data_IF_417402216605
#
_entry.id   IF_417402216605
#
_cell.length_a   1.000
_cell.length_b   1.000
_cell.length_c   1.000
_cell.angle_alpha   90.00
_cell.angle_beta   90.00
_cell.angle_gamma   90.00
#
_symmetry.space_group_name_H-M   'P 1'
#
loop_
_entity.id
_entity.type
_entity.pdbx_description
1 polymer ?
#
# COMPACT_ATOMS: atom_id res chain seq x y z
N UNK A 1 -19.74 -2.50 -1.73
CA UNK A 1 -18.90 -2.82 -0.46
C UNK A 1 -18.45 -3.93 0.18
N UNK A 2 -17.70 -4.69 0.33
CA UNK A 2 -17.31 -5.81 0.81
C UNK A 2 -17.86 -6.11 2.20
N UNK A 3 -17.76 -7.06 2.97
CA UNK A 3 -18.19 -7.16 4.26
C UNK A 3 -16.94 -6.74 4.63
N UNK A 4 -16.08 -6.80 4.18
CA UNK A 4 -14.88 -6.84 4.93
C UNK A 4 -14.57 -5.05 5.13
N UNK A 5 -14.61 -4.52 3.86
CA UNK A 5 -14.69 -2.89 4.18
C UNK A 5 -15.67 -2.40 5.06
N UNK A 6 -16.63 -3.16 5.48
CA UNK A 6 -17.76 -2.47 6.28
C UNK A 6 -17.32 -2.99 8.01
N UNK A 7 -16.46 -4.04 7.79
CA UNK A 7 -16.18 -4.30 9.02
C UNK A 7 -15.30 -3.26 9.73
N UNK A 8 -14.67 -2.91 8.98
CA UNK A 8 -13.51 -1.91 9.36
C UNK A 8 -13.88 -0.36 9.43
N UNK A 9 -15.01 0.04 8.83
CA UNK A 9 -15.55 1.18 9.69
C UNK A 9 -15.97 1.34 10.85
N UNK A 10 -15.46 2.16 11.74
CA UNK A 10 -16.01 2.05 13.72
C UNK A 10 -15.66 0.98 14.58
N UNK A 11 -14.36 0.67 14.09
CA UNK A 11 -13.81 -0.92 14.82
C UNK A 11 -13.61 -0.91 15.73
N UNK A 12 -13.56 -1.77 17.05
CA UNK A 12 -13.15 -2.13 18.24
C UNK A 12 -11.57 -2.93 18.34
N UNK A 13 -10.85 -2.26 16.93
CA UNK A 13 -9.39 -2.81 17.38
C UNK A 13 -8.70 -2.47 15.98
N UNK A 14 -7.38 -2.00 16.15
CA UNK A 14 -6.72 -1.60 14.96
C UNK A 14 -7.22 -2.68 13.71
N UNK A 15 -6.65 -2.80 12.94
CA UNK A 15 -6.42 -3.20 11.69
C UNK A 15 -4.86 -3.04 11.39
N UNK A 16 -4.43 -4.72 10.97
CA UNK A 16 -3.21 -4.73 10.18
C UNK A 16 -3.09 -4.64 8.79
N UNK A 17 -2.45 -3.66 8.16
CA UNK A 17 -2.47 -4.06 6.92
C UNK A 17 -1.04 -4.34 6.19
N UNK A 18 -0.73 -4.43 5.08
CA UNK A 18 0.87 -4.05 4.41
C UNK A 18 0.14 -3.59 2.90
N UNK A 19 1.78 -2.81 2.43
CA UNK A 19 1.49 -2.04 1.23
C UNK A 19 3.10 -2.60 0.85
N UNK A 20 2.88 -2.46 -0.48
CA UNK A 20 3.97 -2.43 -1.21
C UNK A 20 4.67 -1.83 -1.97
N UNK A 21 5.90 -1.10 -2.24
CA UNK A 21 6.54 -0.20 -3.13
C UNK A 21 7.75 -1.31 -3.78
N UNK A 22 6.62 -1.56 -5.49
CA UNK A 22 7.56 -2.53 -6.43
C UNK A 22 7.89 -1.86 -7.04
N UNK A 23 9.56 -2.38 -7.25
CA UNK A 23 10.58 -1.98 -8.20
C UNK A 23 10.76 -2.55 -9.66
N UNK A 24 10.84 -1.68 -10.38
CA UNK A 24 11.26 -2.32 -11.47
C UNK A 24 11.80 -0.97 -12.41
N UNK A 25 12.89 -1.52 -12.51
CA UNK A 25 14.16 -0.74 -13.79
C UNK A 25 14.46 0.56 -12.94
N UNK A 26 14.65 0.35 -11.38
CA UNK A 26 14.26 1.77 -10.57
C UNK A 26 13.83 2.53 -10.73
N UNK A 27 12.25 2.32 -11.36
CA UNK A 27 10.93 2.84 -10.92
C UNK A 27 10.05 2.23 -9.94
N UNK A 28 9.45 3.16 -9.34
CA UNK A 28 8.43 2.45 -8.14
C UNK A 28 6.96 2.44 -8.75
N UNK A 29 6.02 1.72 -8.73
CA UNK A 29 4.73 1.52 -8.83
C UNK A 29 3.81 2.45 -7.90
N UNK A 30 3.75 3.49 -8.63
CA UNK A 30 2.93 4.93 -7.79
C UNK A 30 1.25 4.42 -8.02
N UNK A 31 0.02 4.31 -6.53
CA UNK A 31 -1.27 3.73 -7.80
C UNK A 31 -2.12 4.82 -6.80
N UNK A 32 -3.29 5.25 -7.40
CA UNK A 32 -3.92 6.32 -6.88
C UNK A 32 -5.73 5.57 -6.50
N UNK A 33 -5.60 5.67 -5.43
CA UNK A 33 -6.93 5.13 -4.94
C UNK A 33 -8.54 5.51 -5.20
N UNK A 34 -9.36 4.68 -5.56
CA UNK A 34 -10.42 4.62 -6.17
C UNK A 34 -11.67 4.74 -5.19
N UNK A 35 -11.67 4.26 -3.63
CA UNK A 35 -12.45 4.59 -2.73
C UNK A 35 -11.84 4.65 -1.40
N UNK A 36 -12.56 5.14 -0.49
CA UNK A 36 -12.02 6.17 0.68
C UNK A 36 -11.70 4.53 1.50
N UNK A 37 -10.94 4.36 2.60
CA UNK A 37 -10.14 5.64 2.55
C UNK A 37 -9.03 6.59 2.08
N UNK A 38 -8.92 7.53 2.35
CA UNK A 38 -7.86 8.33 1.46
C UNK A 38 -7.93 8.51 0.04
N UNK A 39 -9.37 8.22 -0.98
CA UNK A 39 -10.05 8.54 -2.11
C UNK A 39 -9.08 9.49 -2.68
N UNK A 40 -8.87 8.92 -3.62
CA UNK A 40 -8.16 10.08 -4.92
C UNK A 40 -6.97 10.38 -4.99
N UNK A 41 -6.44 10.02 -3.66
CA UNK A 41 -4.91 9.93 -3.22
C UNK A 41 -3.91 8.92 -3.95
N UNK A 42 -2.51 9.34 -3.95
CA UNK A 42 -1.24 8.89 -4.51
C UNK A 42 -1.13 7.59 -3.30
N UNK A 43 -0.88 6.52 -3.59
CA UNK A 43 -0.24 5.43 -2.34
C UNK A 43 0.39 4.81 -3.13
N UNK A 44 0.99 3.11 -2.45
CA UNK A 44 1.45 2.19 -2.58
C UNK A 44 0.03 1.19 -2.79
N UNK A 45 0.13 0.13 -3.36
CA UNK A 45 -0.70 -0.72 -3.37
C UNK A 45 -0.82 -1.69 -1.93
N UNK A 46 -2.09 -2.34 -1.89
CA UNK A 46 -1.85 -3.05 -0.39
C UNK A 46 -3.18 -3.01 0.53
N UNK A 47 -3.12 -3.90 1.51
CA UNK A 47 -4.43 -4.07 1.73
C UNK A 47 -4.41 -4.79 3.01
N UNK A 48 -5.27 -5.46 3.25
CA UNK A 48 -5.37 -5.78 5.01
C UNK A 48 -4.70 -7.49 4.42
N UNK A 49 -3.80 -7.49 6.56
CA UNK A 49 -4.14 -8.99 6.59
C UNK A 49 -4.78 -10.09 6.91
N UNK A 50 -4.76 -11.24 6.55
CA UNK A 50 -5.87 -11.99 6.90
C UNK A 50 -5.67 -13.04 7.83
N UNK A 51 -6.13 -13.48 9.14
CA UNK A 51 -6.10 -14.27 9.75
C UNK A 51 -5.14 -15.76 9.28
N UNK A 52 -4.10 -15.90 9.83
CA UNK A 52 -2.98 -16.76 9.31
C UNK A 52 -1.88 -16.52 8.34
N UNK A 53 -2.07 -15.90 7.59
CA UNK A 53 -1.84 -15.06 6.68
C UNK A 53 -0.37 -14.82 7.11
N UNK A 54 1.06 -14.96 6.59
CA UNK A 54 2.14 -14.13 7.07
C UNK A 54 2.02 -12.72 5.81
N UNK A 55 3.18 -11.60 7.02
CA UNK A 55 2.67 -10.20 6.24
C UNK A 55 3.60 -10.57 4.61
N UNK A 56 4.30 -11.02 4.67
CA UNK A 56 4.57 -11.44 2.68
C UNK A 56 3.63 -12.02 2.20
N UNK A 57 3.03 -12.83 2.78
CA UNK A 57 1.86 -13.69 1.88
C UNK A 57 0.67 -12.85 1.18
N UNK A 58 0.48 -12.17 2.48
CA UNK A 58 -0.83 -10.83 2.34
C UNK A 58 0.13 -9.60 1.05
N UNK A 59 1.47 -9.33 1.36
CA UNK A 59 1.69 -8.37 0.07
C UNK A 59 1.72 -8.93 -1.74
N UNK A 60 2.03 -10.13 -1.25
CA UNK A 60 1.80 -11.06 -2.70
C UNK A 60 0.45 -11.48 -3.10
N UNK A 61 -0.61 -11.57 -2.20
CA UNK A 61 -1.77 -11.46 -2.45
C UNK A 61 -2.25 -9.88 -2.88
N UNK A 62 -2.21 -9.18 -1.86
CA UNK A 62 -2.85 -7.76 -2.25
C UNK A 62 -2.32 -7.05 -3.31
N UNK A 63 -1.09 -7.18 -3.80
CA UNK A 63 -0.31 -6.76 -5.23
C UNK A 63 -0.85 -7.32 -6.43
N UNK A 64 -1.13 -9.04 -6.50
CA UNK A 64 -1.98 -9.75 -7.70
C UNK A 64 -3.33 -9.14 -7.66
N UNK A 65 -4.21 -9.02 -6.52
CA UNK A 65 -5.62 -8.75 -6.75
C UNK A 65 -6.24 -7.19 -7.54
N UNK A 66 -5.32 -6.40 -6.67
CA UNK A 66 -5.10 -4.64 -7.10
C UNK A 66 -4.28 -5.10 -8.40
N UNK A 67 -3.18 -4.86 -8.69
CA UNK A 67 -2.45 -4.98 -10.13
C UNK A 67 -1.93 -5.73 -10.97
N UNK A 68 -2.36 -7.17 -10.62
CA UNK A 68 -2.24 -8.30 -11.24
C UNK A 68 -0.78 -8.41 -11.67
N UNK A 69 0.22 -8.17 -11.11
CA UNK A 69 1.60 -8.19 -10.75
C UNK A 69 2.54 -9.56 -9.46
N UNK A 70 3.06 -9.97 -10.30
CA UNK A 70 3.43 -10.85 -9.10
C UNK A 70 4.90 -10.53 -8.65
N UNK A 71 5.07 -10.17 -6.88
CA UNK A 71 6.53 -9.63 -7.00
C UNK A 71 7.12 -10.78 -6.03
N UNK A 72 8.12 -9.94 -5.38
CA UNK A 72 8.90 -10.86 -4.50
C UNK A 72 9.22 -9.77 -3.25
N UNK A 73 8.23 -9.86 -2.08
CA UNK A 73 8.89 -8.90 -0.83
C UNK A 73 10.06 -9.37 -0.59
N UNK A 74 10.97 -8.23 -0.32
CA UNK A 74 12.74 -8.20 0.30
C UNK A 74 12.70 -7.78 1.39
N UNK A 75 11.88 -6.62 2.09
CA UNK A 75 11.94 -6.47 3.61
C UNK A 75 11.01 -4.96 3.88
N UNK A 76 10.79 -5.33 5.01
CA UNK A 76 9.86 -4.09 5.30
C UNK A 76 10.67 -3.03 5.53
N UNK A 77 9.81 -2.17 5.43
CA UNK A 77 10.41 -0.76 5.11
C UNK A 77 10.20 0.62 5.99
N UNK A 78 9.63 0.19 6.83
CA UNK A 78 9.09 1.05 7.99
C UNK A 78 7.32 0.51 8.47
N UNK A 79 6.74 1.66 8.89
CA UNK A 79 5.57 1.31 9.40
C UNK A 79 4.32 3.18 9.38
N UNK A 80 3.64 2.89 8.92
CA UNK A 80 1.88 4.05 9.04
C UNK A 80 1.27 3.51 9.89
N UNK A 81 0.36 5.05 10.43
CA UNK A 81 -0.45 4.55 11.48
C UNK A 81 -2.02 5.54 10.49
N UNK A 82 -2.82 5.54 10.58
CA UNK A 82 -3.75 5.73 9.77
C UNK A 82 -4.91 6.00 10.47
N UNK A 83 -5.25 6.71 11.61
CA UNK A 83 -6.57 6.92 12.10
C UNK A 83 -7.03 8.11 11.57
N UNK A 84 -8.49 7.46 11.77
CA UNK A 84 -9.28 8.76 10.96
C UNK A 84 -10.54 8.64 12.05
N UNK A 85 -10.71 10.38 12.07
CA UNK A 85 -12.22 10.94 13.69
C UNK A 85 -13.06 11.10 12.90
N UNK A 86 -13.97 10.78 13.65
CA UNK A 86 -15.50 11.33 13.30
C UNK A 86 -15.56 12.78 13.63
N UNK A 87 -16.61 13.82 13.80
CA UNK A 87 -16.94 14.96 14.16
C UNK A 87 -16.92 14.94 15.49
N UNK A 88 -17.20 13.92 16.01
CA UNK A 88 -17.66 13.54 17.57
C UNK A 88 -16.33 13.22 18.05
N UNK A 89 -15.15 12.93 17.82
CA UNK A 89 -14.27 12.64 18.05
C UNK A 89 -13.79 10.79 18.09
N UNK A 90 -15.25 10.26 17.55
CA UNK A 90 -15.28 8.11 17.35
C UNK A 90 -14.28 8.10 16.34
N UNK A 91 -13.57 7.23 16.48
CA UNK A 91 -12.59 6.47 15.52
C UNK A 91 -13.21 5.82 14.39
N UNK A 92 -13.28 6.48 13.50
CA UNK A 92 -13.81 5.65 12.64
C UNK A 92 -13.05 4.90 11.90
N UNK A 93 -11.77 4.89 11.52
CA UNK A 93 -10.88 4.17 10.62
C UNK A 93 -9.18 4.19 12.00
N UNK A 94 -8.97 3.01 11.54
CA UNK A 94 -7.30 3.19 12.74
C UNK A 94 -7.10 1.42 11.59
N UNK A 95 -5.78 1.77 11.28
CA UNK A 95 -4.95 0.69 10.54
C UNK A 95 -3.22 1.07 10.62
N UNK A 96 -3.23 0.28 10.95
CA UNK A 96 -1.48 -0.36 11.54
C UNK A 96 -0.76 -0.68 10.04
N UNK A 97 -0.20 0.03 8.94
CA UNK A 97 0.26 -0.48 7.59
C UNK A 97 1.74 -0.53 7.94
N UNK A 98 2.03 -1.96 6.87
CA UNK A 98 3.56 -2.59 7.42
C UNK A 98 4.06 -2.57 5.97
N UNK A 99 4.51 -1.40 5.48
CA UNK A 99 5.00 -1.34 3.87
C UNK A 99 6.33 -1.96 3.49
N UNK A 100 6.32 -2.42 2.51
CA UNK A 100 7.38 -3.38 2.30
C UNK A 100 8.26 -3.28 1.03
N UNK A 101 9.38 -3.50 0.89
CA UNK A 101 10.14 -3.18 -0.27
C UNK A 101 9.99 -3.94 -1.20
N UNK A 102 9.40 -4.24 -2.51
CA UNK A 102 9.43 -5.58 -3.23
C UNK A 102 9.93 -5.34 -4.78
N UNK A 103 10.24 -6.20 -5.16
CA UNK A 103 10.74 -6.54 -6.77
C UNK A 103 9.76 -7.09 -7.54
N UNK A 104 9.70 -6.63 -8.40
CA UNK A 104 8.63 -6.99 -9.75
C UNK A 104 9.28 -8.46 -10.10
N UNK A 105 8.46 -9.39 -10.52
CA UNK A 105 8.97 -10.61 -11.01
C UNK A 105 8.52 -11.00 -12.18
N UNK A 106 7.18 -10.60 -12.71
CA UNK A 106 6.26 -10.58 -14.05
C UNK A 106 5.09 -9.86 -14.04
N UNK A 107 4.69 -9.83 -15.17
CA UNK A 107 2.86 -9.26 -15.16
C UNK A 107 2.92 -7.73 -15.84
N UNK A 108 1.78 -7.42 -16.08
CA UNK A 108 2.02 -6.42 -16.73
C UNK A 108 0.84 -5.50 -15.75
N UNK A 109 0.63 -4.36 -15.13
CA UNK A 109 -0.63 -3.53 -14.53
C UNK A 109 -1.77 -3.61 -15.37
N UNK A 110 -3.15 -4.09 -14.31
CA UNK A 110 -4.13 -4.25 -14.44
C UNK A 110 -4.67 -3.92 -13.19
N UNK A 111 -5.64 -3.01 -13.21
CA UNK A 111 -6.19 -2.57 -11.94
C UNK A 111 -7.55 -3.42 -11.26
N UNK A 112 -7.88 -3.63 -10.69
CA UNK A 112 -9.22 -3.95 -10.20
C UNK A 112 -10.15 -2.61 -9.69
N UNK A 113 -11.03 -2.89 -8.86
CA UNK A 113 -12.15 -1.78 -8.57
C UNK A 113 -11.21 -0.63 -7.33
N UNK A 114 -10.47 -1.06 -6.76
CA UNK A 114 -10.22 -0.49 -5.56
C UNK A 114 -9.11 0.71 -6.11
N UNK A 115 -8.13 0.70 -7.77
CA UNK A 115 -7.56 1.65 -7.94
C UNK A 115 -8.08 2.39 -9.25
N UNK A 116 -7.76 3.70 -9.11
CA UNK A 116 -8.18 4.39 -10.44
C UNK A 116 -7.19 4.62 -11.56
N UNK A 117 -5.94 4.49 -11.12
CA UNK A 117 -4.83 5.03 -11.73
C UNK A 117 -3.39 4.23 -11.03
N UNK A 118 -2.28 4.24 -12.31
CA UNK A 118 -1.08 3.56 -11.72
C UNK A 118 0.11 4.07 -12.90
N UNK A 119 1.30 4.44 -12.48
CA UNK A 119 2.19 4.51 -12.86
C UNK A 119 3.61 4.28 -12.17
N UNK A 120 4.65 3.91 -12.64
CA UNK A 120 5.67 3.83 -12.62
C UNK A 120 6.28 5.28 -12.49
N UNK A 121 7.43 5.33 -11.41
CA UNK A 121 8.19 7.03 -11.28
C UNK A 121 9.00 6.41 -10.78
N UNK A 122 9.95 7.51 -11.40
CA UNK A 122 11.09 8.07 -10.22
C UNK A 122 10.90 8.20 -8.76
N UNK A 123 11.72 7.19 -7.79
CA UNK A 123 11.43 7.56 -6.12
C UNK A 123 11.43 8.25 -5.79
N UNK A 124 12.36 9.68 -6.54
CA UNK A 124 12.37 10.91 -5.97
C UNK A 124 11.59 11.75 -6.62
N UNK A 125 10.96 11.84 -7.89
CA UNK A 125 10.17 12.22 -8.49
C UNK A 125 8.51 12.06 -8.33
N UNK A 126 8.12 12.31 -6.91
CA UNK A 126 6.30 12.10 -6.63
C UNK A 126 6.09 13.51 -5.84
N UNK A 127 6.66 14.51 -5.66
CA UNK A 127 6.20 15.62 -4.82
C UNK A 127 5.25 16.60 -5.82
N UNK A 128 5.21 16.39 -7.08
CA UNK A 128 3.92 17.08 -7.96
C UNK A 128 2.45 16.05 -7.61
N UNK A 129 2.49 15.16 -6.46
CA UNK A 129 1.32 14.25 -6.45
C UNK A 129 0.49 14.40 -5.00
N UNK A 130 -0.50 14.63 -5.27
CA UNK A 130 -0.99 14.83 -4.10
C UNK A 130 -1.26 12.83 -3.00
N UNK A 131 -0.40 13.04 -2.26
CA UNK A 131 -0.29 11.39 -1.53
C UNK A 131 -0.59 11.15 -0.08
N UNK A 132 -0.82 10.01 -0.06
CA UNK A 132 -1.14 10.09 1.61
C UNK A 132 0.23 9.87 2.33
N UNK A 133 0.14 10.42 3.73
CA UNK A 133 0.91 11.13 4.48
C UNK A 133 2.19 10.20 4.12
N UNK A 134 3.70 10.69 4.14
CA UNK A 134 4.33 10.43 4.56
C UNK A 134 5.15 9.33 3.72
N UNK A 135 4.38 9.20 2.53
CA UNK A 135 4.52 8.50 0.66
C UNK A 135 6.26 8.49 0.46
N UNK A 136 6.97 9.70 0.52
CA UNK A 136 8.21 10.28 -0.23
C UNK A 136 8.98 9.26 0.91
N UNK A 137 9.14 9.68 2.18
CA UNK A 137 9.65 8.82 3.15
C UNK A 137 9.85 7.34 3.37
N UNK A 138 8.30 7.21 2.32
CA UNK A 138 8.71 5.09 2.66
C UNK A 138 9.15 4.59 1.29
N UNK A 139 8.66 5.53 0.36
CA UNK A 139 9.08 5.21 -0.76
C UNK A 139 10.82 5.09 -0.86
N UNK A 140 11.52 5.80 -0.20
CA UNK A 140 13.02 6.23 -0.26
C UNK A 140 13.39 5.42 0.57
N UNK A 141 12.83 4.88 1.91
CA UNK A 141 13.26 3.99 2.25
C UNK A 141 13.67 2.44 2.07
N UNK A 142 12.51 2.16 1.49
CA UNK A 142 12.36 1.41 0.56
C UNK A 142 12.98 0.82 -0.88
N UNK A 143 13.64 1.83 -1.13
CA UNK A 143 15.14 2.40 -1.99
C UNK A 143 15.95 1.18 -1.67
N UNK A 144 16.13 1.89 0.10
CA UNK A 144 17.52 1.87 0.21
C UNK A 144 17.40 0.29 0.49
N UNK A 145 16.73 -0.46 0.88
CA UNK A 145 16.22 -1.78 1.33
C UNK A 145 16.33 -2.43 0.12
N UNK A 146 15.86 -1.97 -1.14
CA UNK A 146 16.58 -2.71 -2.31
C UNK A 146 17.90 -2.89 -3.00
N UNK A 147 18.76 -1.57 -2.65
CA UNK A 147 19.89 -1.31 -2.72
C UNK A 147 20.63 -2.11 -1.77
N UNK A 148 20.23 -2.42 -0.77
CA UNK A 148 20.98 -3.23 0.40
C UNK A 148 20.75 -4.59 -0.04
N UNK A 149 20.08 -5.16 -0.58
CA UNK A 149 19.64 -6.61 -0.44
C UNK A 149 20.40 -7.53 -2.02
N UNK A 150 21.13 -6.23 -2.58
CA UNK A 150 21.92 -7.06 -3.72
C UNK A 150 23.21 -7.70 -3.85
#
# INVERSE_FOLDING_TARGET
>A
MSNDERSRTYPTRPYLAVSAAIFRDGQVLIVRRARPPAHGLYTLPGGGVELGETLEEAVIREVREETSLDVEPVALAGYRQAITRDAAGGVERHFVILPFAARWIAGEVALNEELAEAHWREPSALSDLQTTEGLGLIVSAAWERIMAAR
#
